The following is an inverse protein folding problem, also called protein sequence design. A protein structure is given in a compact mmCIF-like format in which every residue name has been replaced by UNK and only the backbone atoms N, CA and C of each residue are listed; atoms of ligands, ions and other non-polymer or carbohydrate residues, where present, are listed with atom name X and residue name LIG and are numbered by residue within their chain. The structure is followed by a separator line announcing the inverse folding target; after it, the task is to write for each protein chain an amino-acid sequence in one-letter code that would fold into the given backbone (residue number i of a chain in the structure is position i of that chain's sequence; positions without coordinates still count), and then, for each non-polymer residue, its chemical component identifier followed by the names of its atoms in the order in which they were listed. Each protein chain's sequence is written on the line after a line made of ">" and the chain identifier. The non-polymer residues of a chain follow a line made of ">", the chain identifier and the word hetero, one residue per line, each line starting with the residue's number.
data_IF_709677501486
#
_entry.id   IF_709677501486
#
_cell.length_a   1.000
_cell.length_b   1.000
_cell.length_c   1.000
_cell.angle_alpha   90.00
_cell.angle_beta   90.00
_cell.angle_gamma   90.00
#
_symmetry.space_group_name_H-M   'P 1'
#
loop_
_entity.id
_entity.type
_entity.pdbx_description
1 polymer ?
#
# COMPACT_ATOMS: atom_id res chain seq x y z
N UNK A 1 -11.78 16.11 -21.96
CA UNK A 1 -11.35 15.60 -20.79
C UNK A 1 -9.99 15.54 -20.11
N UNK A 2 -10.24 16.39 -19.33
CA UNK A 2 -8.59 17.33 -18.51
C UNK A 2 -8.59 16.04 -18.05
N UNK A 3 -7.12 15.49 -18.32
CA UNK A 3 -6.51 14.89 -17.68
C UNK A 3 -5.74 14.78 -16.34
N UNK A 4 -6.19 14.21 -15.34
CA UNK A 4 -6.43 14.54 -14.27
C UNK A 4 -4.54 13.98 -14.05
N UNK A 5 -3.59 15.14 -13.79
CA UNK A 5 -2.19 14.99 -14.23
C UNK A 5 -1.78 14.35 -12.60
N UNK A 6 -1.20 12.63 -12.79
CA UNK A 6 -0.98 11.97 -11.94
C UNK A 6 -0.08 13.05 -11.03
N UNK A 7 0.03 13.06 -9.45
CA UNK A 7 0.34 14.01 -8.45
C UNK A 7 1.81 13.55 -8.06
N UNK A 8 1.49 12.07 -7.68
CA UNK A 8 2.43 11.05 -7.66
C UNK A 8 2.30 9.89 -8.82
N UNK A 9 3.29 8.82 -8.39
CA UNK A 9 3.55 7.77 -8.98
C UNK A 9 4.64 6.77 -8.44
N UNK A 10 3.71 5.68 -8.45
CA UNK A 10 4.77 4.82 -7.32
C UNK A 10 5.75 3.63 -8.41
N UNK A 11 6.53 3.74 -8.21
CA UNK A 11 7.59 2.68 -8.91
C UNK A 11 8.30 1.89 -8.65
N UNK A 12 8.08 1.21 -7.46
CA UNK A 12 8.14 0.03 -6.60
C UNK A 12 7.35 -0.14 -5.43
N UNK A 13 6.97 -1.49 -5.46
CA UNK A 13 5.98 -2.01 -3.95
C UNK A 13 6.79 -3.21 -3.79
N UNK A 14 7.14 -3.55 -2.60
CA UNK A 14 7.35 -5.02 -1.65
C UNK A 14 7.12 -5.24 -1.15
N UNK A 15 6.59 -6.24 -0.70
CA UNK A 15 5.77 -6.92 0.69
C UNK A 15 7.09 -8.14 1.12
N UNK A 16 7.28 -7.90 2.38
CA UNK A 16 8.03 -9.15 3.17
C UNK A 16 7.25 -9.25 4.27
N UNK A 17 7.38 -10.80 4.67
CA UNK A 17 7.13 -10.94 6.49
C UNK A 17 8.35 -11.25 6.72
N UNK A 18 8.30 -11.00 8.45
CA UNK A 18 9.34 -11.07 9.31
C UNK A 18 9.11 -11.45 10.57
N UNK A 19 9.86 -12.57 10.87
CA UNK A 19 9.48 -12.99 12.64
C UNK A 19 7.84 -13.68 12.02
N UNK A 20 7.08 -14.02 10.92
CA UNK A 20 6.05 -15.01 10.98
C UNK A 20 4.80 -14.16 11.32
N UNK A 21 5.58 -13.29 11.67
CA UNK A 21 3.96 -11.90 12.36
C UNK A 21 4.17 -10.28 11.89
N UNK A 22 4.99 -10.15 11.23
CA UNK A 22 5.19 -8.63 11.01
C UNK A 22 5.33 -9.09 9.61
N UNK A 23 4.61 -7.83 8.72
CA UNK A 23 4.72 -7.45 7.12
C UNK A 23 5.12 -6.12 7.25
N UNK A 24 6.20 -5.91 6.38
CA UNK A 24 7.19 -4.87 5.72
C UNK A 24 6.37 -4.69 4.05
N UNK A 25 5.68 -3.77 4.17
CA UNK A 25 5.32 -2.79 3.14
C UNK A 25 6.56 -1.92 2.78
N UNK A 26 7.20 -1.78 1.42
CA UNK A 26 8.19 -1.24 1.19
C UNK A 26 7.94 -0.34 0.00
N UNK A 27 7.18 0.47 -0.19
CA UNK A 27 7.10 1.64 -1.48
C UNK A 27 8.01 2.89 -1.40
N UNK A 28 8.31 3.05 -3.18
CA UNK A 28 9.40 4.08 -3.82
C UNK A 28 8.52 4.89 -4.80
N UNK A 29 8.65 5.78 -5.00
CA UNK A 29 8.28 6.71 -5.84
C UNK A 29 8.41 8.61 -5.81
N UNK A 30 7.77 8.72 -6.81
CA UNK A 30 8.05 10.22 -7.14
C UNK A 30 6.80 11.12 -6.91
N UNK A 31 7.27 11.82 -6.40
CA UNK A 31 5.97 12.94 -6.14
C UNK A 31 6.19 14.45 -6.91
N UNK A 32 5.30 14.90 -7.33
CA UNK A 32 5.33 16.29 -8.08
C UNK A 32 5.13 17.47 -7.07
N UNK A 33 5.03 16.92 -5.34
CA UNK A 33 5.61 17.65 -4.34
C UNK A 33 6.24 17.46 -3.34
N UNK A 34 6.70 18.60 -2.65
CA UNK A 34 7.90 18.42 -1.64
C UNK A 34 7.82 18.09 -0.68
N UNK A 35 6.53 17.00 -0.09
CA UNK A 35 6.51 15.75 0.82
C UNK A 35 5.61 14.79 -0.41
N UNK A 36 6.21 13.22 0.08
CA UNK A 36 5.31 12.37 -0.32
C UNK A 36 3.58 12.51 0.41
N UNK A 37 2.72 11.73 0.10
CA UNK A 37 1.68 11.93 0.79
C UNK A 37 1.66 10.91 1.49
N UNK A 38 0.04 11.19 2.88
CA UNK A 38 0.09 10.16 3.81
C UNK A 38 -0.48 8.93 3.45
N UNK A 39 0.48 7.73 2.78
CA UNK A 39 0.38 6.60 3.11
C UNK A 39 -1.13 5.81 3.64
N UNK A 40 -2.00 4.90 2.65
CA UNK A 40 -3.01 4.64 3.74
C UNK A 40 -3.19 3.25 2.94
N UNK A 41 -3.55 2.11 3.83
CA UNK A 41 -3.93 0.99 3.16
C UNK A 41 -5.67 0.31 3.18
N UNK A 42 -6.16 0.40 2.26
CA UNK A 42 -7.64 0.03 1.72
C UNK A 42 -8.12 -0.80 1.62
N UNK A 43 -8.69 -1.59 2.45
CA UNK A 43 -9.61 -3.18 2.24
C UNK A 43 -10.28 -2.88 0.83
N UNK A 44 -9.72 -4.06 -0.23
CA UNK A 44 -10.73 -4.21 -1.75
C UNK A 44 -11.81 -4.58 -1.48
N UNK A 45 -12.50 -5.73 -1.00
CA UNK A 45 -13.45 -5.92 -0.16
C UNK A 45 -14.34 -4.98 1.06
N UNK A 46 -15.62 -4.91 0.68
CA UNK A 46 -16.53 -4.44 2.21
C UNK A 46 -16.06 -5.08 3.51
N UNK A 47 -16.02 -4.59 4.34
CA UNK A 47 -15.78 -4.71 6.04
C UNK A 47 -17.02 -5.93 5.89
N UNK A 48 -16.23 -7.55 6.31
CA UNK A 48 -17.24 -8.47 7.11
C UNK A 48 -17.42 -9.12 5.70
N UNK A 49 -16.80 -8.82 4.94
CA UNK A 49 -16.49 -10.22 3.44
C UNK A 49 -16.05 -10.98 3.91
N UNK A 50 -16.41 -12.42 3.45
CA UNK A 50 -15.85 -13.69 3.96
C UNK A 50 -13.74 -13.13 3.10
N UNK A 51 -13.05 -13.78 3.45
CA UNK A 51 -11.57 -13.97 2.66
C UNK A 51 -11.60 -15.44 2.00
N UNK A 52 -12.12 -14.99 0.79
CA UNK A 52 -13.04 -15.89 -0.17
C UNK A 52 -11.12 -17.02 -0.05
N UNK A 53 -10.47 -17.95 0.31
CA UNK A 53 -9.43 -18.77 0.34
C UNK A 53 -8.60 -18.24 1.23
N UNK A 54 -8.85 -17.63 1.81
CA UNK A 54 -7.85 -16.39 3.05
C UNK A 54 -7.14 -16.05 2.75
N UNK A 55 -7.14 -14.98 1.25
CA UNK A 55 -6.46 -14.00 0.65
C UNK A 55 -7.12 -12.75 0.75
N UNK A 56 -6.33 -11.62 1.61
CA UNK A 56 -6.73 -10.44 2.13
C UNK A 56 -6.14 -9.40 0.86
N UNK A 57 -6.71 -9.03 0.18
CA UNK A 57 -6.41 -7.64 -0.68
C UNK A 57 -6.83 -6.54 -0.49
N UNK A 58 -5.26 -5.35 -0.28
CA UNK A 58 -5.61 -4.26 0.31
C UNK A 58 -5.08 -3.39 -0.71
N UNK A 59 -5.95 -1.97 -1.14
CA UNK A 59 -5.25 -1.12 -2.13
C UNK A 59 -4.24 0.10 -0.96
N UNK A 60 -3.16 0.39 -1.52
CA UNK A 60 -2.40 1.12 -0.82
C UNK A 60 -2.46 2.86 -1.50
N UNK A 61 -2.75 3.64 -0.71
CA UNK A 61 -3.33 5.03 -1.78
C UNK A 61 -2.21 5.51 -1.00
N UNK A 62 -1.54 6.55 -1.65
CA UNK A 62 -1.05 7.73 -1.39
C UNK A 62 -1.81 9.32 -1.26
N UNK A 63 -2.33 9.26 0.21
CA UNK A 63 -3.49 10.53 0.03
C UNK A 63 -2.43 11.79 0.21
N UNK A 64 -3.19 12.85 -0.69
CA UNK A 64 -2.48 14.22 -0.94
C UNK A 64 -2.22 14.82 0.74
N UNK A 65 -1.25 15.76 0.45
CA UNK A 65 -1.14 16.39 1.89
C UNK A 65 -1.33 17.61 1.54
N UNK A 66 -2.34 18.06 2.01
CA UNK A 66 -2.89 19.89 2.36
C UNK A 66 -1.47 20.84 2.24
N UNK A 67 -1.62 21.89 1.07
CA UNK A 67 -0.34 23.07 1.17
C UNK A 67 0.88 22.39 0.55
N UNK A 68 1.33 21.16 0.04
CA UNK A 68 2.75 20.75 -0.01
C UNK A 68 3.03 21.60 -1.62
N UNK A 69 3.89 22.20 -1.42
CA UNK A 69 4.74 23.10 -2.17
C UNK A 69 4.87 22.35 -3.65
N UNK A 70 4.77 22.54 -5.03
CA UNK A 70 5.16 21.77 -6.26
C UNK A 70 6.86 21.86 -6.16
N UNK A 71 7.37 20.62 -5.93
CA UNK A 71 8.93 20.08 -6.08
C UNK A 71 9.08 18.77 -6.21
N UNK A 72 9.61 18.52 -7.76
CA UNK A 72 10.00 17.16 -7.53
C UNK A 72 10.57 16.10 -6.74
N UNK A 73 9.96 15.76 -5.95
CA UNK A 73 10.97 14.86 -4.91
C UNK A 73 10.80 12.93 -5.42
N UNK A 74 11.95 12.07 -4.84
CA UNK A 74 11.80 11.11 -4.94
C UNK A 74 11.39 10.36 -3.51
N UNK A 75 10.49 9.40 -3.16
CA UNK A 75 10.14 8.89 -2.11
C UNK A 75 10.41 7.52 -1.79
N UNK A 76 11.03 7.04 -0.29
CA UNK A 76 10.45 5.65 0.09
C UNK A 76 9.84 5.86 1.56
N UNK A 77 9.11 4.70 1.19
CA UNK A 77 7.66 4.64 2.42
C UNK A 77 7.96 3.08 2.81
N UNK A 78 7.71 3.20 4.53
CA UNK A 78 7.74 1.57 4.93
C UNK A 78 6.44 1.79 5.58
N UNK A 79 6.21 0.69 5.67
CA UNK A 79 4.66 0.44 6.86
C UNK A 79 5.13 -0.94 7.14
N UNK A 80 4.75 -1.56 8.48
CA UNK A 80 4.81 -2.40 9.35
C UNK A 80 3.35 -2.93 9.53
N UNK A 81 3.22 -3.73 9.35
CA UNK A 81 1.81 -4.41 9.83
C UNK A 81 1.99 -5.27 10.73
N UNK A 82 1.26 -5.52 11.86
CA UNK A 82 1.47 -7.07 12.89
C UNK A 82 0.30 -7.60 12.41
N UNK A 83 0.25 -8.68 12.02
CA UNK A 83 -0.25 -10.05 11.45
C UNK A 83 -1.22 -10.70 11.99
N UNK A 84 -0.98 -10.51 13.33
CA UNK A 84 -1.79 -11.27 14.44
C UNK A 84 -2.88 -10.58 15.13
N UNK A 85 -3.15 -9.01 14.49
CA UNK A 85 -3.71 -8.06 14.74
C UNK A 85 -5.03 -8.52 13.35
N UNK A 86 -4.59 -9.41 12.53
CA UNK A 86 -5.52 -9.75 11.45
C UNK A 86 -6.38 -11.14 11.38
N UNK A 87 -7.44 -11.17 10.57
CA UNK A 87 -8.41 -12.05 10.99
C UNK A 87 -7.58 -13.27 10.96
N UNK A 88 -8.46 -14.88 11.56
CA UNK A 88 -7.66 -16.12 11.84
C UNK A 88 -8.09 -16.49 10.50
N UNK A 89 -7.41 -17.68 10.02
CA UNK A 89 -7.43 -18.36 8.65
C UNK A 89 -7.03 -17.68 7.61
N UNK A 90 -5.72 -16.44 7.88
CA UNK A 90 -5.29 -15.35 6.57
C UNK A 90 -4.22 -16.67 6.42
N UNK A 91 -4.27 -16.55 4.60
CA UNK A 91 -2.95 -17.63 3.92
C UNK A 91 -1.77 -16.27 3.13
N UNK A 92 -2.33 -15.19 3.05
CA UNK A 92 -1.47 -14.43 2.47
C UNK A 92 -2.15 -12.64 1.62
N UNK A 93 -1.46 -11.94 1.85
CA UNK A 93 -1.99 -10.90 1.93
C UNK A 93 -1.77 -10.04 0.60
N UNK A 94 -2.78 -9.57 -0.28
CA UNK A 94 -2.15 -8.89 -1.84
C UNK A 94 -2.02 -7.51 -1.62
N UNK A 95 -0.91 -6.63 -2.10
CA UNK A 95 -1.42 -5.47 -2.00
C UNK A 95 -1.34 -4.71 -3.51
N UNK A 96 -1.99 -4.05 -3.86
CA UNK A 96 -2.42 -3.15 -5.14
C UNK A 96 -1.88 -1.69 -4.59
N UNK A 97 -1.20 -1.29 -5.82
CA UNK A 97 -1.26 0.26 -6.09
C UNK A 97 -1.60 0.58 -7.51
N UNK A 98 -1.68 1.75 -8.01
CA UNK A 98 -2.36 2.48 -9.21
C UNK A 98 -1.35 1.74 -10.05
N UNK A 99 -0.24 1.44 -10.32
CA UNK A 99 0.84 1.21 -11.28
C UNK A 99 1.50 -0.33 -10.94
N UNK A 100 1.35 -1.02 -10.00
CA UNK A 100 2.05 -1.58 -9.01
C UNK A 100 0.75 -2.81 -8.16
N UNK A 101 1.70 -4.23 -8.15
CA UNK A 101 1.08 -5.02 -6.97
C UNK A 101 1.96 -5.85 -6.63
N UNK A 102 1.67 -6.40 -5.10
CA UNK A 102 2.66 -7.61 -5.05
C UNK A 102 1.96 -8.29 -4.05
N UNK A 103 2.88 -9.35 -3.51
CA UNK A 103 1.86 -10.34 -2.75
C UNK A 103 2.82 -11.14 -1.92
N UNK A 104 2.83 -11.74 -0.83
CA UNK A 104 2.93 -11.95 -0.07
C UNK A 104 2.00 -13.80 1.04
N UNK A 105 2.83 -14.97 0.67
CA UNK A 105 1.65 -16.08 1.65
C UNK A 105 2.18 -16.26 2.38
N UNK A 106 1.30 -16.09 3.51
CA UNK A 106 1.63 -16.25 5.11
C UNK A 106 1.35 -17.89 5.49
N UNK A 107 2.80 -18.51 5.73
CA UNK A 107 2.77 -20.03 5.78
C UNK A 107 2.65 -20.18 6.96
#
# INVERSE_FOLDING_TARGET
>A
MTTERKVQCLTHLDLKVSESRLMLIEAKGISDFDQPGVPKLVPVFEIGAELNGGLLELDFINQPVEQAKRKKITFEIRIVIDLNKLSGGLKGIKVNAEENADIVLIK
#
